data_IF_179580136810
#
_entry.id   IF_179580136810
#
_cell.length_a   1.000
_cell.length_b   1.000
_cell.length_c   1.000
_cell.angle_alpha   90.00
_cell.angle_beta   90.00
_cell.angle_gamma   90.00
#
_symmetry.space_group_name_H-M   'P 1'
#
loop_
_entity.id
_entity.type
_entity.pdbx_description
1 polymer ?
#
# COMPACT_ATOMS: atom_id res chain seq x y z
N UNK A 1 -1.81 -40.21 -18.32
CA UNK A 1 -2.10 -38.68 -18.00
C UNK A 1 -2.24 -38.18 -19.56
N UNK A 2 -3.70 -37.46 -19.58
CA UNK A 2 -3.70 -36.72 -20.63
C UNK A 2 -3.32 -35.47 -20.56
N UNK A 3 -2.40 -35.20 -21.13
CA UNK A 3 -2.28 -33.78 -21.15
C UNK A 3 -3.00 -32.56 -21.41
N UNK A 4 -4.05 -32.46 -22.22
CA UNK A 4 -4.64 -31.47 -22.46
C UNK A 4 -5.33 -31.18 -21.23
N UNK A 5 -6.14 -32.18 -20.67
CA UNK A 5 -7.08 -32.53 -19.48
C UNK A 5 -5.73 -31.80 -17.88
N UNK A 6 -4.79 -32.16 -17.72
CA UNK A 6 -4.01 -31.76 -16.52
C UNK A 6 -3.65 -29.86 -16.78
N UNK A 7 -3.54 -29.72 -18.07
CA UNK A 7 -3.36 -28.61 -18.83
C UNK A 7 -4.61 -27.45 -18.67
N UNK A 8 -5.30 -27.88 -18.83
CA UNK A 8 -6.90 -27.04 -18.15
C UNK A 8 -7.00 -26.85 -16.60
N UNK A 9 -6.77 -28.42 -16.15
CA UNK A 9 -7.04 -28.34 -14.93
C UNK A 9 -5.79 -27.58 -13.72
N UNK A 10 -4.81 -26.68 -14.56
CA UNK A 10 -3.52 -26.08 -13.87
C UNK A 10 -4.03 -24.56 -14.10
N UNK A 11 -4.81 -24.38 -15.09
CA UNK A 11 -5.44 -22.91 -15.47
C UNK A 11 -6.38 -22.77 -14.18
N UNK A 12 -7.44 -23.39 -14.39
CA UNK A 12 -8.71 -23.74 -13.67
C UNK A 12 -8.16 -23.17 -12.20
N UNK A 13 -6.92 -24.73 -11.78
CA UNK A 13 -6.40 -24.49 -10.20
C UNK A 13 -5.63 -23.35 -10.18
N UNK A 14 -4.72 -22.55 -10.78
CA UNK A 14 -4.26 -21.41 -10.50
C UNK A 14 -5.78 -19.82 -10.17
N UNK A 15 -6.86 -20.06 -11.00
CA UNK A 15 -7.92 -19.12 -10.56
C UNK A 15 -8.39 -19.31 -9.53
N UNK A 16 -8.78 -20.20 -9.17
CA UNK A 16 -9.08 -20.98 -7.72
C UNK A 16 -8.37 -20.04 -6.42
N UNK A 17 -7.12 -20.59 -6.91
CA UNK A 17 -6.00 -20.15 -5.75
C UNK A 17 -5.95 -18.93 -5.90
N UNK A 18 -5.75 -17.84 -6.90
CA UNK A 18 -5.86 -16.21 -7.27
C UNK A 18 -7.35 -16.02 -6.23
N UNK A 19 -8.63 -16.51 -6.55
CA UNK A 19 -9.75 -16.36 -6.10
C UNK A 19 -9.85 -16.62 -4.21
N UNK A 20 -8.63 -16.96 -3.90
CA UNK A 20 -8.82 -17.58 -2.59
C UNK A 20 -9.49 -19.38 -2.26
N UNK A 21 -10.12 -19.46 -3.13
CA UNK A 21 -10.71 -21.13 -2.79
C UNK A 21 -9.88 -22.04 -2.57
N UNK A 22 -9.38 -22.42 -2.11
CA UNK A 22 -7.80 -22.85 -1.69
C UNK A 22 -8.62 -24.42 -1.10
N UNK A 23 -9.44 -24.20 -0.14
CA UNK A 23 -9.97 -24.86 1.03
C UNK A 23 -11.24 -26.30 0.25
N UNK A 24 -11.37 -25.94 -1.08
CA UNK A 24 -12.25 -26.85 -1.70
C UNK A 24 -11.68 -27.81 -2.11
N UNK A 25 -12.90 -29.21 -2.03
CA UNK A 25 -12.51 -30.65 -2.57
C UNK A 25 -11.84 -30.92 -3.64
N UNK A 26 -11.01 -31.68 -4.44
CA UNK A 26 -10.34 -31.91 -5.82
C UNK A 26 -11.72 -32.57 -6.26
N UNK A 27 -11.76 -33.04 -5.55
CA UNK A 27 -12.48 -34.76 -6.15
C UNK A 27 -13.69 -34.18 -6.55
N UNK A 28 -14.41 -33.29 -5.51
CA UNK A 28 -15.80 -33.27 -5.71
C UNK A 28 -16.26 -32.18 -6.60
N UNK A 29 -14.80 -31.47 -7.22
CA UNK A 29 -15.01 -30.62 -8.30
C UNK A 29 -14.55 -31.33 -9.22
N UNK A 30 -14.18 -32.21 -9.35
CA UNK A 30 -13.45 -33.31 -10.57
C UNK A 30 -14.93 -34.13 -11.15
N UNK A 31 -15.35 -34.37 -10.12
CA UNK A 31 -17.16 -35.31 -10.33
C UNK A 31 -17.95 -34.41 -10.35
N UNK A 32 -18.13 -33.01 -9.83
CA UNK A 32 -19.12 -31.78 -10.76
C UNK A 32 -18.49 -31.58 -12.32
N UNK A 33 -17.22 -31.41 -12.61
CA UNK A 33 -17.19 -31.68 -13.75
C UNK A 33 -17.81 -32.45 -14.69
N UNK A 34 -17.29 -33.84 -14.40
CA UNK A 34 -17.33 -35.27 -14.56
C UNK A 34 -18.90 -35.41 -15.05
N UNK A 35 -20.04 -34.99 -14.37
CA UNK A 35 -21.68 -34.73 -14.08
C UNK A 35 -22.17 -33.68 -15.24
N UNK A 36 -21.63 -33.07 -14.96
CA UNK A 36 -21.79 -32.10 -16.07
C UNK A 36 -21.64 -31.91 -17.86
N UNK A 37 -20.51 -32.88 -18.25
CA UNK A 37 -19.73 -33.10 -19.22
C UNK A 37 -20.37 -34.01 -19.80
N UNK A 38 -20.81 -35.42 -19.11
CA UNK A 38 -21.62 -36.83 -19.11
C UNK A 38 -23.19 -36.22 -19.20
N UNK A 39 -23.30 -35.20 -18.93
CA UNK A 39 -25.12 -35.26 -19.00
C UNK A 39 -26.04 -35.82 -17.95
N UNK A 40 -25.03 -35.89 -16.61
CA UNK A 40 -25.84 -36.29 -15.66
C UNK A 40 -26.90 -35.46 -15.08
N UNK A 41 -27.61 -35.88 -14.16
CA UNK A 41 -28.21 -35.69 -13.09
C UNK A 41 -27.17 -34.91 -11.92
N UNK A 42 -27.40 -33.60 -11.58
CA UNK A 42 -26.69 -32.87 -11.18
C UNK A 42 -26.81 -32.92 -9.42
N UNK A 43 -25.71 -32.98 -8.69
CA UNK A 43 -25.65 -33.36 -6.90
C UNK A 43 -26.81 -32.24 -6.54
N UNK A 44 -26.45 -30.65 -7.27
CA UNK A 44 -26.80 -29.74 -6.53
C UNK A 44 -27.32 -29.13 -7.57
N UNK A 45 -28.28 -28.35 -7.50
CA UNK A 45 -29.24 -27.44 -8.52
C UNK A 45 -28.06 -26.57 -9.15
N UNK A 46 -28.31 -25.74 -10.38
CA UNK A 46 -27.38 -24.50 -10.78
C UNK A 46 -28.22 -23.45 -9.47
N UNK A 47 -29.47 -23.45 -9.49
CA UNK A 47 -29.89 -22.07 -8.24
C UNK A 47 -28.64 -22.01 -6.47
N UNK A 48 -29.18 -23.03 -6.17
CA UNK A 48 -27.78 -23.66 -5.05
C UNK A 48 -26.74 -23.58 -5.06
N UNK A 49 -26.14 -23.88 -6.36
CA UNK A 49 -24.57 -24.06 -6.75
C UNK A 49 -24.32 -22.32 -6.52
N UNK A 50 -25.51 -21.55 -7.29
CA UNK A 50 -24.89 -19.89 -6.94
C UNK A 50 -24.97 -19.67 -6.07
N UNK A 51 -25.97 -19.76 -5.41
CA UNK A 51 -25.90 -19.68 -3.47
C UNK A 51 -24.85 -19.82 -2.92
N UNK A 52 -24.45 -21.14 -2.91
CA UNK A 52 -23.35 -21.80 -2.06
C UNK A 52 -21.92 -20.81 -2.94
N UNK A 53 -21.75 -20.87 -3.47
CA UNK A 53 -20.57 -19.88 -4.55
C UNK A 53 -20.41 -18.56 -3.86
N UNK A 54 -21.77 -17.77 -3.92
CA UNK A 54 -21.93 -16.40 -3.64
C UNK A 54 -21.31 -16.14 -2.23
N UNK A 55 -22.22 -17.17 -1.29
CA UNK A 55 -21.53 -16.92 0.22
C UNK A 55 -20.48 -17.40 0.76
N UNK A 56 -19.81 -18.34 -0.32
CA UNK A 56 -18.25 -18.54 0.06
C UNK A 56 -17.21 -17.22 -0.20
N UNK A 57 -17.56 -16.89 -1.38
CA UNK A 57 -16.48 -15.66 -1.62
C UNK A 57 -17.39 -14.65 -0.80
N UNK A 58 -18.48 -14.35 -0.44
CA UNK A 58 -18.67 -13.01 0.69
C UNK A 58 -18.06 -13.47 2.15
N UNK A 59 -17.99 -14.41 2.65
CA UNK A 59 -17.25 -15.07 3.88
C UNK A 59 -15.80 -15.12 3.67
N UNK A 60 -15.05 -15.07 2.11
CA UNK A 60 -13.65 -15.00 1.84
C UNK A 60 -13.50 -12.90 1.95
N UNK A 61 -14.27 -12.41 1.47
CA UNK A 61 -13.83 -10.88 1.70
C UNK A 61 -14.32 -10.28 3.06
N UNK A 62 -14.91 -10.75 3.68
CA UNK A 62 -15.59 -10.12 5.31
C UNK A 62 -14.19 -10.66 5.76
N UNK A 63 -13.84 -12.23 5.55
CA UNK A 63 -12.43 -12.52 6.82
C UNK A 63 -11.15 -11.47 5.89
N UNK A 64 -10.75 -10.94 4.58
CA UNK A 64 -9.73 -10.04 4.31
C UNK A 64 -10.04 -9.08 4.89
N UNK A 65 -11.52 -8.50 4.64
CA UNK A 65 -11.55 -7.30 5.82
C UNK A 65 -11.23 -6.90 7.10
N UNK A 66 -11.61 -7.75 7.66
CA UNK A 66 -11.81 -8.19 9.11
C UNK A 66 -10.03 -8.24 9.39
N UNK A 67 -9.01 -9.15 8.92
CA UNK A 67 -7.72 -9.16 8.60
C UNK A 67 -6.96 -7.78 8.77
N UNK A 68 -7.66 -7.19 7.55
CA UNK A 68 -7.02 -5.87 7.31
C UNK A 68 -7.20 -4.69 7.94
N UNK A 69 -8.51 -4.71 8.43
CA UNK A 69 -8.86 -4.15 9.86
C UNK A 69 -8.25 -3.83 11.44
N UNK A 70 -7.74 -5.31 11.41
CA UNK A 70 -6.98 -5.72 12.34
C UNK A 70 -5.35 -4.91 12.19
N UNK A 71 -5.27 -5.52 10.97
CA UNK A 71 -3.50 -4.96 10.60
C UNK A 71 -3.82 -3.29 10.64
N UNK A 72 -4.82 -2.97 10.24
CA UNK A 72 -4.66 -1.24 10.16
C UNK A 72 -4.46 -0.92 11.61
N UNK A 73 -4.97 -1.10 12.59
CA UNK A 73 -5.05 -1.23 14.10
C UNK A 73 -3.71 -0.90 14.17
N UNK A 74 -2.98 -2.41 14.21
CA UNK A 74 -2.04 -2.28 14.81
C UNK A 74 -0.25 -1.25 13.83
N UNK A 75 -1.08 -0.90 12.86
CA UNK A 75 0.05 0.23 11.98
C UNK A 75 -0.25 1.70 12.46
N UNK A 76 -1.60 1.82 13.06
CA UNK A 76 -2.20 3.03 13.26
C UNK A 76 -1.39 3.35 14.78
N UNK A 77 -1.67 2.19 15.66
CA UNK A 77 -1.10 2.36 16.66
C UNK A 77 0.17 2.79 17.52
N UNK A 78 1.04 2.00 16.21
CA UNK A 78 2.48 2.08 16.37
C UNK A 78 2.62 3.22 15.37
N UNK A 79 2.06 3.67 14.37
CA UNK A 79 2.42 5.38 13.93
C UNK A 79 2.13 6.02 14.68
N UNK A 80 0.70 5.99 15.34
CA UNK A 80 0.52 7.30 16.55
C UNK A 80 1.49 7.17 17.58
N UNK A 81 2.01 5.78 18.07
CA UNK A 81 3.17 5.59 19.01
C UNK A 81 4.73 6.32 19.01
N UNK A 82 4.99 6.19 17.45
CA UNK A 82 6.28 6.72 16.87
C UNK A 82 6.38 7.83 16.83
N UNK A 83 5.07 8.64 16.07
CA UNK A 83 4.82 9.82 15.98
C UNK A 83 5.25 11.44 17.32
N UNK A 84 4.15 9.92 18.11
CA UNK A 84 4.35 11.10 20.03
C UNK A 84 5.75 10.61 20.84
N UNK A 85 6.81 9.35 20.43
CA UNK A 85 7.76 9.63 20.43
C UNK A 85 9.29 10.61 20.08
N UNK A 86 8.87 10.35 19.25
CA UNK A 86 9.65 11.29 17.74
C UNK A 86 9.39 13.23 17.90
N UNK A 87 8.11 12.96 18.14
CA UNK A 87 8.15 14.66 18.41
C UNK A 87 8.74 15.08 19.91
N UNK A 88 9.43 14.34 20.67
CA UNK A 88 9.55 14.89 21.86
C UNK A 88 11.73 14.86 21.56
N UNK A 89 11.75 14.95 20.60
CA UNK A 89 13.55 14.90 20.42
C UNK A 89 13.24 16.84 19.88
N UNK A 90 14.67 17.31 20.24
CA UNK A 90 14.41 18.59 20.26
C UNK A 90 14.78 19.07 19.03
N UNK A 91 15.09 18.43 18.01
CA UNK A 91 15.06 18.58 16.46
C UNK A 91 14.21 18.62 15.85
N UNK A 92 13.41 18.09 16.20
CA UNK A 92 12.02 17.78 15.28
C UNK A 92 10.76 18.69 15.62
N UNK A 93 10.19 19.62 14.39
CA UNK A 93 9.12 19.95 14.75
C UNK A 93 8.15 19.49 14.00
N UNK A 94 7.25 19.97 15.32
CA UNK A 94 6.01 19.53 14.78
C UNK A 94 4.93 20.51 14.40
N UNK A 95 3.89 20.23 13.23
CA UNK A 95 3.16 21.24 12.59
C UNK A 95 1.69 20.80 12.92
N UNK A 96 1.24 22.21 12.77
CA UNK A 96 -0.66 21.94 13.50
C UNK A 96 -1.55 20.62 12.76
N UNK A 97 -0.76 20.48 11.14
CA UNK A 97 -1.08 19.27 10.48
C UNK A 97 -1.17 17.99 11.07
N UNK A 98 -0.11 17.73 12.17
CA UNK A 98 0.92 16.83 12.42
C UNK A 98 1.78 16.38 12.04
N UNK A 99 2.25 16.64 10.72
CA UNK A 99 3.47 16.23 10.03
C UNK A 99 4.32 16.73 10.98
N UNK A 100 5.35 16.05 11.07
CA UNK A 100 6.73 16.75 11.99
C UNK A 100 8.01 16.28 10.66
N UNK A 101 8.82 17.66 11.40
CA UNK A 101 9.87 17.47 10.03
C UNK A 101 11.07 17.57 10.89
N UNK A 102 12.33 16.98 10.49
CA UNK A 102 13.71 17.57 11.21
C UNK A 102 14.47 18.54 10.34
N UNK A 103 15.35 19.12 10.03
CA UNK A 103 16.26 20.06 9.15
C UNK A 103 17.71 19.40 9.29
N UNK A 104 17.82 18.45 8.20
CA UNK A 104 19.13 17.50 8.26
C UNK A 104 20.40 18.82 7.66
N UNK A 105 19.60 19.61 6.51
CA UNK A 105 21.03 20.37 5.88
C UNK A 105 19.67 21.69 5.14
N UNK A 106 20.09 23.19 5.61
CA UNK A 106 19.77 24.24 5.17
C UNK A 106 19.79 24.23 3.36
N UNK A 107 19.23 25.00 3.49
CA UNK A 107 19.33 25.43 1.68
C UNK A 107 19.18 26.89 1.46
N UNK A 108 19.50 27.51 0.64
CA UNK A 108 19.31 28.84 0.15
C UNK A 108 19.08 29.38 -1.09
N UNK A 109 18.32 28.41 -2.15
CA UNK A 109 18.16 28.62 -3.03
C UNK A 109 16.02 29.05 -2.85
N UNK A 110 15.56 28.80 -3.98
CA UNK A 110 14.42 29.32 -4.19
C UNK A 110 13.36 28.06 -3.26
N UNK A 111 12.23 28.69 -2.48
CA UNK A 111 11.57 27.92 -2.18
C UNK A 111 10.11 28.09 -2.82
N UNK A 112 9.65 26.71 -2.74
CA UNK A 112 8.39 26.16 -3.97
C UNK A 112 7.51 26.56 -3.13
N UNK A 113 6.48 26.90 -4.13
CA UNK A 113 4.66 27.01 -3.83
C UNK A 113 4.18 25.66 -3.93
N UNK A 114 2.86 25.96 -3.68
CA UNK A 114 1.59 24.33 -3.88
C UNK A 114 1.64 24.14 -5.18
N UNK A 115 2.06 25.39 -6.38
CA UNK A 115 1.75 24.87 -7.50
C UNK A 115 2.73 24.62 -8.38
N UNK A 116 4.08 24.28 -8.09
CA UNK A 116 5.55 24.43 -8.41
C UNK A 116 5.55 22.93 -8.69
N UNK A 117 6.16 22.55 -9.82
CA UNK A 117 6.91 21.12 -9.72
C UNK A 117 8.05 21.48 -8.84
N UNK A 118 8.68 20.00 -8.45
CA UNK A 118 10.07 20.23 -7.63
C UNK A 118 10.86 19.04 -8.19
N UNK A 119 12.38 18.94 -8.46
CA UNK A 119 13.16 17.78 -8.40
C UNK A 119 13.58 17.71 -7.13
N UNK A 120 13.93 16.15 -6.42
CA UNK A 120 14.26 16.03 -5.57
C UNK A 120 15.23 14.79 -5.31
N UNK A 121 15.95 14.11 -4.99
CA UNK A 121 16.18 13.14 -4.19
C UNK A 121 15.13 12.67 -2.85
N UNK A 122 14.93 11.54 -2.94
CA UNK A 122 14.06 10.71 -1.66
C UNK A 122 14.58 9.47 -1.48
N UNK A 123 14.33 9.33 -0.27
CA UNK A 123 14.26 7.52 -0.06
C UNK A 123 12.98 7.79 1.42
N UNK A 124 11.94 6.60 1.12
CA UNK A 124 10.97 6.49 1.65
C UNK A 124 11.01 5.40 2.83
N UNK A 125 10.98 5.17 4.00
CA UNK A 125 10.95 4.01 4.70
C UNK A 125 9.15 4.00 5.67
N UNK A 126 8.97 2.63 5.87
CA UNK A 126 7.62 2.64 6.99
C UNK A 126 8.67 2.45 7.93
N UNK A 127 8.22 3.02 9.46
CA UNK A 127 8.77 3.19 10.35
C UNK A 127 9.77 1.71 11.32
N UNK A 128 9.59 1.15 11.23
CA UNK A 128 10.28 -0.57 10.86
C UNK A 128 11.84 -0.59 10.13
N UNK A 129 11.67 0.74 9.16
CA UNK A 129 13.15 0.89 8.39
C UNK A 129 13.08 0.00 7.11
N UNK A 130 11.63 -0.26 6.92
CA UNK A 130 11.55 -0.96 5.63
C UNK A 130 11.19 0.33 5.00
N UNK A 131 12.56 0.26 3.49
CA UNK A 131 12.30 1.18 2.60
C UNK A 131 11.45 0.38 1.30
N UNK A 132 10.69 1.18 0.85
CA UNK A 132 9.14 1.02 -0.16
C UNK A 132 9.63 1.83 -1.43
N UNK A 133 10.32 2.91 -0.99
CA UNK A 133 10.92 3.72 -2.74
C UNK A 133 11.67 4.70 -2.23
N UNK A 134 13.05 4.72 -3.40
CA UNK A 134 14.23 5.72 -2.88
C UNK A 134 14.84 5.93 -4.41
N UNK A 135 14.80 6.73 -4.53
CA UNK A 135 15.25 8.23 -6.17
C UNK A 135 16.73 7.43 -6.16
N UNK A 136 17.21 7.30 -5.01
CA UNK A 136 19.06 6.84 -4.71
C UNK A 136 19.24 5.49 -5.05
N UNK A 137 18.21 4.66 -5.14
CA UNK A 137 18.74 3.08 -5.83
C UNK A 137 18.21 3.13 -6.88
N UNK A 138 17.27 3.67 -7.39
CA UNK A 138 17.10 4.63 -8.89
C UNK A 138 18.11 4.98 -9.83
N UNK A 139 19.71 5.80 -9.34
CA UNK A 139 19.89 6.49 -9.66
C UNK A 139 19.71 7.93 -9.86
N UNK A 140 18.66 8.32 -9.97
CA UNK A 140 18.53 9.50 -10.77
C UNK A 140 17.21 10.59 -9.79
N UNK A 141 17.20 11.58 -9.91
CA UNK A 141 16.75 12.12 -9.02
C UNK A 141 14.97 12.39 -9.49
N UNK A 142 14.02 12.27 -9.13
CA UNK A 142 12.90 12.21 -9.35
C UNK A 142 11.83 13.35 -9.18
N UNK A 143 10.93 14.40 -10.15
CA UNK A 143 10.40 15.29 -10.56
C UNK A 143 8.49 15.08 -10.32
N UNK A 144 8.37 15.96 -9.05
CA UNK A 144 7.23 16.04 -9.00
C UNK A 144 6.45 17.37 -9.30
N UNK A 145 5.35 17.20 -9.88
CA UNK A 145 3.77 18.71 -9.43
C UNK A 145 3.68 18.43 -7.91
N UNK A 146 3.91 19.48 -7.11
CA UNK A 146 3.38 19.41 -5.49
C UNK A 146 1.97 19.40 -5.67
N UNK A 147 1.06 19.60 -6.15
CA UNK A 147 -0.23 18.99 -6.26
C UNK A 147 -0.70 17.52 -6.64
N UNK A 148 0.09 16.85 -6.99
CA UNK A 148 -0.15 15.83 -7.04
C UNK A 148 0.89 14.57 -5.95
N UNK A 149 1.43 14.77 -5.38
CA UNK A 149 1.84 14.36 -4.20
C UNK A 149 1.04 13.93 -2.98
N UNK A 150 1.22 13.38 -2.23
CA UNK A 150 0.91 13.21 -0.84
C UNK A 150 0.97 14.62 0.17
N UNK A 151 -0.19 14.98 0.85
CA UNK A 151 -0.45 16.01 1.48
C UNK A 151 0.89 16.56 2.93
N UNK A 152 1.29 15.47 3.00
CA UNK A 152 2.01 15.75 3.66
C UNK A 152 3.63 16.00 3.09
N UNK A 153 3.80 15.50 1.79
CA UNK A 153 4.59 16.03 0.82
C UNK A 153 4.64 17.65 0.52
N UNK A 154 3.19 17.85 0.26
CA UNK A 154 2.84 19.11 -0.36
C UNK A 154 3.25 20.04 0.56
N UNK A 155 2.55 20.07 1.87
CA UNK A 155 2.78 20.92 3.12
C UNK A 155 4.60 21.16 3.50
N UNK A 156 5.35 19.79 3.44
CA UNK A 156 6.69 19.82 3.64
C UNK A 156 7.44 20.38 3.38
N UNK A 157 7.53 20.22 1.55
CA UNK A 157 8.23 20.69 0.65
C UNK A 157 8.41 22.20 0.36
N UNK A 158 7.26 22.71 0.82
CA UNK A 158 6.82 24.40 0.80
C UNK A 158 7.58 24.90 2.13
N UNK A 159 8.26 23.88 2.81
CA UNK A 159 9.32 24.67 3.95
C UNK A 159 10.73 24.95 3.60
N UNK A 160 11.27 24.08 2.53
CA UNK A 160 12.26 23.93 2.47
C UNK A 160 12.58 24.85 1.30
N UNK A 161 13.94 25.04 0.84
CA UNK A 161 14.70 25.50 -0.14
C UNK A 161 15.65 24.79 -0.99
N UNK A 162 15.93 24.83 -2.64
CA UNK A 162 16.69 23.88 -2.97
C UNK A 162 18.15 24.35 -2.14
N UNK A 163 18.72 23.41 -2.37
CA UNK A 163 20.02 22.21 -1.94
C UNK A 163 19.91 22.11 0.00
N UNK A 164 18.19 22.35 0.27
CA UNK A 164 18.23 21.16 1.69
C UNK A 164 17.73 20.20 1.59
N UNK A 165 17.61 19.62 3.02
CA UNK A 165 17.47 18.09 3.17
C UNK A 165 16.95 18.03 4.02
N UNK A 166 15.66 17.36 3.99
CA UNK A 166 14.60 17.72 5.50
C UNK A 166 14.06 15.98 5.92
N UNK A 167 14.45 15.51 6.79
CA UNK A 167 13.40 14.23 7.33
C UNK A 167 11.95 14.86 7.37
N UNK A 168 10.99 14.07 6.81
CA UNK A 168 10.21 14.20 7.31
C UNK A 168 8.97 12.94 7.44
N UNK A 169 8.39 13.25 9.06
CA UNK A 169 7.59 12.31 9.34
C UNK A 169 6.23 12.48 9.20
N UNK A 170 5.64 11.15 8.79
CA UNK A 170 4.66 12.06 7.83
C UNK A 170 2.96 10.84 8.70
N UNK A 171 2.13 11.30 9.34
CA UNK A 171 0.97 10.67 9.57
C UNK A 171 0.72 10.02 8.90
N UNK A 172 0.04 8.84 8.91
CA UNK A 172 -1.15 8.06 7.62
C UNK A 172 -2.26 8.99 6.96
N UNK A 173 -2.62 10.11 7.78
CA UNK A 173 -3.80 11.41 6.89
C UNK A 173 -2.98 12.15 6.09
N UNK A 174 -1.83 12.59 6.46
CA UNK A 174 -1.30 12.92 5.15
C UNK A 174 -0.56 12.24 4.32
N UNK A 175 -0.71 11.21 4.42
CA UNK A 175 0.39 9.76 3.34
C UNK A 175 -0.82 9.20 2.69
N UNK A 176 -1.15 7.66 2.60
CA UNK A 176 -1.97 6.96 2.13
C UNK A 176 -3.35 6.89 2.87
N UNK A 177 -3.13 7.31 3.78
CA UNK A 177 -4.77 7.07 4.81
C UNK A 177 -5.21 5.33 4.87
N UNK A 178 -6.33 5.35 5.22
CA UNK A 178 -6.70 3.95 6.10
C UNK A 178 -6.49 2.95 4.49
N UNK A 179 -6.66 3.06 3.71
CA UNK A 179 -6.25 2.00 2.55
C UNK A 179 -4.64 1.74 2.61
N UNK A 180 -3.68 2.48 2.61
CA UNK A 180 -2.49 2.59 2.33
C UNK A 180 -2.13 2.30 0.44
N UNK A 181 -0.67 1.94 0.23
CA UNK A 181 -0.39 2.05 -1.05
C UNK A 181 -0.14 0.55 -1.39
N UNK A 182 -0.46 -0.39 -2.51
CA UNK A 182 -0.04 -1.09 -3.45
C UNK A 182 0.16 -2.09 -2.39
N UNK A 183 1.48 -3.23 -2.31
CA UNK A 183 1.81 -4.38 -1.51
C UNK A 183 2.40 -3.93 -0.22
N UNK A 184 3.40 -2.49 -0.94
CA UNK A 184 4.26 -2.38 0.07
C UNK A 184 4.21 -1.11 1.42
N UNK A 185 3.17 -0.42 1.27
CA UNK A 185 2.56 0.31 1.83
C UNK A 185 1.40 0.25 2.94
N UNK A 186 1.18 -0.73 4.32
CA UNK A 186 0.20 -1.11 5.01
C UNK A 186 -0.77 0.01 5.03
N UNK A 187 -2.27 -0.34 5.27
CA UNK A 187 -3.05 0.45 5.63
C UNK A 187 -2.70 1.38 7.29
N UNK A 188 -2.90 2.62 7.10
CA UNK A 188 -2.72 3.11 8.07
C UNK A 188 -1.11 3.72 8.40
N UNK A 189 -0.62 3.20 8.04
CA UNK A 189 1.02 3.78 7.56
C UNK A 189 1.73 4.75 8.17
N UNK A 190 2.30 5.40 8.95
CA UNK A 190 3.25 6.57 9.34
C UNK A 190 4.26 6.32 8.43
N UNK A 191 4.65 7.21 7.54
CA UNK A 191 5.85 7.37 6.91
C UNK A 191 6.72 8.07 7.18
N UNK A 192 8.20 7.98 6.97
CA UNK A 192 9.67 8.19 6.94
C UNK A 192 9.57 8.78 5.65
N UNK A 193 10.24 9.94 5.26
CA UNK A 193 11.21 9.96 4.16
C UNK A 193 12.50 11.22 4.64
N UNK A 194 13.76 10.88 3.65
CA UNK A 194 14.41 11.46 3.30
C UNK A 194 14.64 12.48 2.38
N UNK A 195 14.16 14.11 2.08
CA UNK A 195 14.27 14.57 1.15
C UNK A 195 15.12 15.58 1.02
N UNK A 196 15.73 15.52 -0.28
CA UNK A 196 16.94 16.52 -0.73
C UNK A 196 16.41 17.10 -2.23
N UNK A 197 15.92 18.63 -1.50
CA UNK A 197 15.08 19.22 -2.66
C UNK A 197 16.70 19.81 -3.76
N UNK A 198 16.58 19.35 -5.04
CA UNK A 198 17.48 20.08 -5.84
C UNK A 198 16.96 21.14 -6.18
N UNK A 199 16.08 21.37 -7.20
CA UNK A 199 15.89 22.03 -7.87
C UNK A 199 13.90 22.66 -8.16
N UNK A 200 13.27 23.94 -7.82
CA UNK A 200 12.04 24.26 -8.10
C UNK A 200 11.88 24.70 -9.77
N UNK A 201 10.95 23.66 -10.37
CA UNK A 201 11.50 23.79 -12.01
C UNK A 201 9.79 24.59 -12.16
#
# INVERSE_FOLDING_TARGET
MDKLSYALGLGIGQQLAQMGAQDISADDFAQAIKDVLEGKELKVSHREAQVIVQDYFKKQEQKLQAERAEQGKVHKEAGEKYLAENAKKSEVITLPSGLQYQVLKEGNGKKPTAKDTVMCHYEGTLIDGTVFDSSYKRGEPATFPLQQVIAGWTEGLQLMQEGAKYGFFIPYRLAYGEGGAGAQIPPFAALIFDVELIQVV
#
